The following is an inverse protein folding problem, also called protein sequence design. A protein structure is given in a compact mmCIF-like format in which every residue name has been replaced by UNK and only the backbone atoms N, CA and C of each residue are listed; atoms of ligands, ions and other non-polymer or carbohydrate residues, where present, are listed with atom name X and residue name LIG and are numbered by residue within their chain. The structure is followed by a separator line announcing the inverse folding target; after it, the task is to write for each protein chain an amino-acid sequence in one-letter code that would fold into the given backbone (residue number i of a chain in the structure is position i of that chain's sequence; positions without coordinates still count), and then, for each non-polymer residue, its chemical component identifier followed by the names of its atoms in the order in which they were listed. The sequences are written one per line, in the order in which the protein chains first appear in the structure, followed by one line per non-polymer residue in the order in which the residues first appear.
data_IF_406434316665
#
_entry.id   IF_406434316665
#
_cell.length_a   1.000
_cell.length_b   1.000
_cell.length_c   1.000
_cell.angle_alpha   90.00
_cell.angle_beta   90.00
_cell.angle_gamma   90.00
#
_symmetry.space_group_name_H-M   'P 1'
#
loop_
_entity.id
_entity.type
_entity.pdbx_description
1 polymer ?
#
# COMPACT_ATOMS: atom_id res chain seq x y z
N UNK A 1 10.25 -3.60 -20.21
CA UNK A 1 11.20 -4.22 -20.26
C UNK A 1 12.26 -3.32 -20.49
N UNK A 2 13.65 -2.76 -19.82
CA UNK A 2 14.56 -2.27 -19.84
C UNK A 2 15.63 -2.88 -20.30
N UNK A 3 16.88 -2.39 -21.20
CA UNK A 3 18.22 -2.79 -21.33
C UNK A 3 19.21 -2.23 -20.03
N UNK A 4 19.79 -3.30 -19.83
CA UNK A 4 20.99 -2.76 -19.11
C UNK A 4 22.35 -3.09 -20.09
N UNK A 5 23.37 -2.64 -19.74
CA UNK A 5 24.56 -2.57 -20.13
C UNK A 5 25.33 -4.10 -19.55
N UNK A 6 25.45 -5.24 -20.31
CA UNK A 6 26.45 -6.08 -20.09
C UNK A 6 27.55 -6.04 -19.67
N UNK A 7 28.31 -7.20 -18.65
CA UNK A 7 29.78 -6.74 -18.43
C UNK A 7 30.56 -6.87 -20.02
N UNK A 8 29.99 -7.44 -21.31
CA UNK A 8 30.95 -7.46 -22.39
C UNK A 8 30.47 -6.60 -23.02
N UNK A 9 29.69 -5.18 -23.01
CA UNK A 9 28.59 -4.44 -23.02
C UNK A 9 28.10 -4.58 -24.16
N UNK A 10 27.23 -5.63 -24.38
CA UNK A 10 26.43 -6.21 -25.11
C UNK A 10 25.25 -5.81 -24.61
N UNK A 11 24.21 -4.84 -24.95
CA UNK A 11 22.85 -5.02 -24.00
C UNK A 11 22.04 -5.98 -23.93
N UNK A 12 22.02 -6.23 -22.58
CA UNK A 12 20.80 -7.20 -22.31
C UNK A 12 19.34 -6.43 -21.83
N UNK A 13 18.66 -7.52 -22.51
CA UNK A 13 16.78 -7.36 -21.69
C UNK A 13 17.06 -8.04 -20.60
N UNK A 14 16.32 -6.85 -19.31
CA UNK A 14 15.93 -6.83 -18.15
C UNK A 14 14.47 -6.58 -18.07
N UNK A 15 13.78 -7.48 -17.31
CA UNK A 15 12.59 -7.53 -16.81
C UNK A 15 12.38 -7.48 -15.23
N UNK A 16 11.42 -5.95 -14.93
CA UNK A 16 11.29 -5.92 -13.85
C UNK A 16 9.52 -6.80 -13.51
N UNK A 17 9.41 -7.05 -12.28
CA UNK A 17 8.10 -7.10 -11.82
C UNK A 17 8.40 -6.76 -10.58
N UNK A 18 6.68 -6.44 -10.45
CA UNK A 18 6.55 -6.32 -8.87
C UNK A 18 5.13 -6.88 -8.36
N UNK A 19 5.33 -7.80 -6.81
CA UNK A 19 4.20 -7.99 -7.03
C UNK A 19 4.01 -8.03 -5.50
N UNK A 20 2.57 -8.47 -5.33
CA UNK A 20 2.05 -7.45 -3.85
C UNK A 20 0.95 -9.23 -3.00
N UNK A 21 1.21 -9.02 -2.04
CA UNK A 21 0.78 -10.32 -1.29
C UNK A 21 0.45 -9.81 -0.15
N UNK A 22 -1.24 -10.16 0.08
CA UNK A 22 -1.63 -10.11 1.38
C UNK A 22 -2.30 -11.23 2.14
N UNK A 23 -2.78 -11.10 3.25
CA UNK A 23 -3.96 -11.89 3.41
C UNK A 23 -5.29 -11.77 3.86
N UNK A 24 -5.96 -10.18 3.09
CA UNK A 24 -7.47 -9.96 3.49
C UNK A 24 -7.65 -9.66 4.62
N UNK A 25 -6.59 -9.66 5.69
CA UNK A 25 -6.51 -9.59 6.83
C UNK A 25 -5.81 -8.66 8.09
N UNK A 26 -5.46 -7.77 7.32
CA UNK A 26 -4.39 -6.41 8.05
C UNK A 26 -3.07 -7.25 7.22
N UNK A 27 -2.60 -7.99 6.92
CA UNK A 27 -1.32 -8.07 6.48
C UNK A 27 -1.12 -8.07 5.00
N UNK A 28 -0.16 -7.41 4.52
CA UNK A 28 0.03 -7.09 3.26
C UNK A 28 1.48 -6.43 2.79
N UNK A 29 2.09 -6.99 1.72
CA UNK A 29 3.46 -6.86 1.37
C UNK A 29 4.17 -6.60 0.07
N UNK A 30 4.72 -5.80 -0.08
CA UNK A 30 4.88 -5.56 -1.52
C UNK A 30 6.22 -5.57 -2.04
N UNK A 31 6.74 -6.50 -2.84
CA UNK A 31 7.92 -6.55 -3.62
C UNK A 31 8.30 -6.45 -5.04
N UNK A 32 9.37 -6.51 -5.43
CA UNK A 32 10.20 -5.85 -6.33
C UNK A 32 10.93 -6.28 -6.72
N UNK A 33 11.49 -7.07 -8.02
CA UNK A 33 12.56 -7.77 -8.38
C UNK A 33 13.00 -7.81 -10.25
N UNK A 34 14.11 -7.10 -10.05
CA UNK A 34 14.56 -7.16 -11.91
C UNK A 34 15.42 -8.67 -12.17
N UNK A 35 15.08 -9.30 -13.44
CA UNK A 35 16.18 -10.66 -14.15
C UNK A 35 16.13 -10.16 -15.26
N UNK A 36 16.77 -11.32 -15.96
CA UNK A 36 16.85 -11.83 -17.08
C UNK A 36 15.79 -12.24 -17.91
N UNK A 37 14.99 -13.07 -16.87
CA UNK A 37 13.64 -13.23 -17.89
C UNK A 37 12.49 -13.31 -16.97
N UNK A 38 10.90 -13.05 -17.62
CA UNK A 38 10.13 -12.17 -16.41
C UNK A 38 9.67 -13.29 -16.16
N UNK A 39 9.08 -14.14 -16.09
CA UNK A 39 9.12 -15.53 -15.03
C UNK A 39 9.87 -15.53 -13.52
N UNK A 40 11.02 -15.55 -13.99
CA UNK A 40 12.30 -15.41 -12.49
C UNK A 40 12.11 -14.00 -11.97
N UNK A 41 11.51 -13.01 -12.72
CA UNK A 41 12.11 -11.96 -12.18
C UNK A 41 10.40 -11.36 -11.05
N UNK A 42 9.09 -12.72 -11.46
CA UNK A 42 7.97 -12.83 -10.97
C UNK A 42 8.41 -13.70 -9.53
N UNK A 43 9.02 -14.36 -9.93
CA UNK A 43 9.28 -15.31 -8.41
C UNK A 43 10.20 -14.66 -7.58
N UNK A 44 11.25 -13.92 -8.07
CA UNK A 44 11.84 -13.10 -7.34
C UNK A 44 10.76 -12.07 -6.38
N UNK A 45 10.13 -11.27 -7.40
CA UNK A 45 9.42 -10.69 -6.64
C UNK A 45 8.40 -11.14 -5.36
N UNK A 46 7.76 -12.03 -5.62
CA UNK A 46 6.70 -13.08 -5.07
C UNK A 46 7.65 -13.12 -3.96
N UNK A 47 8.81 -14.11 -3.97
CA UNK A 47 9.30 -13.96 -2.14
C UNK A 47 10.17 -13.05 -1.80
N UNK A 48 10.35 -11.94 -2.30
CA UNK A 48 10.44 -10.34 -1.57
C UNK A 48 9.27 -9.68 -1.16
N UNK A 49 8.22 -10.14 -1.43
CA UNK A 49 6.93 -9.53 -1.38
C UNK A 49 6.70 -10.36 -0.21
N UNK A 50 6.59 -11.78 -0.06
CA UNK A 50 6.51 -12.40 1.77
C UNK A 50 7.74 -11.91 2.54
N UNK A 51 8.78 -11.29 2.38
CA UNK A 51 9.74 -11.54 3.42
C UNK A 51 9.47 -10.05 3.78
N UNK A 52 8.40 -8.73 2.72
CA UNK A 52 8.41 -7.81 3.60
C UNK A 52 6.72 -8.06 4.00
N UNK A 53 6.30 -8.65 4.25
CA UNK A 53 4.85 -8.64 4.82
C UNK A 53 4.64 -7.98 6.06
N UNK A 54 3.90 -6.73 6.48
CA UNK A 54 3.37 -5.54 7.18
C UNK A 54 2.60 -5.94 8.23
N UNK A 55 1.92 -6.16 9.27
CA UNK A 55 0.89 -5.54 9.87
C UNK A 55 0.48 -4.15 9.27
N UNK A 56 -1.06 -4.17 8.82
CA UNK A 56 -1.48 -2.97 8.31
C UNK A 56 -3.11 -2.72 9.24
N UNK A 57 -2.66 -1.67 10.40
CA UNK A 57 -3.59 -1.61 11.32
C UNK A 57 -4.93 -1.13 10.80
N UNK A 58 -6.56 -2.04 11.03
CA UNK A 58 -7.48 -1.95 10.36
C UNK A 58 -8.56 -1.82 11.21
N UNK A 59 -9.25 -0.50 11.33
CA UNK A 59 -9.79 0.47 12.65
C UNK A 59 -11.38 -0.80 12.14
N UNK A 60 -11.46 -1.57 13.08
CA UNK A 60 -13.00 -2.29 13.23
C UNK A 60 -12.87 -3.75 12.04
N UNK A 61 -11.86 -3.94 11.33
CA UNK A 61 -11.36 -4.77 10.42
C UNK A 61 -11.97 -4.67 9.24
N UNK A 62 -12.38 -3.38 9.12
CA UNK A 62 -12.66 -3.13 7.55
C UNK A 62 -12.39 -1.60 7.00
N UNK A 63 -11.25 -0.85 7.37
CA UNK A 63 -11.22 0.82 7.51
C UNK A 63 -10.27 0.85 8.01
N UNK A 64 -9.08 1.96 7.82
CA UNK A 64 -8.29 2.84 8.27
C UNK A 64 -8.78 3.68 9.45
N UNK A 65 -7.66 3.92 10.29
CA UNK A 65 -8.00 4.77 11.39
C UNK A 65 -8.47 6.13 11.52
N UNK A 66 -7.89 6.96 10.74
CA UNK A 66 -8.33 8.40 10.76
C UNK A 66 -7.47 8.39 8.78
N UNK A 67 -7.50 9.82 8.55
CA UNK A 67 -7.66 10.22 7.61
C UNK A 67 -6.15 10.60 7.47
N UNK A 68 -5.24 9.84 6.08
CA UNK A 68 -4.15 9.82 6.28
C UNK A 68 -3.61 10.65 4.73
N UNK A 69 -3.16 11.54 5.06
CA UNK A 69 -2.35 12.70 3.49
C UNK A 69 -0.81 12.14 3.89
N UNK A 70 -0.42 11.47 2.48
CA UNK A 70 1.12 11.37 2.53
C UNK A 70 1.81 11.66 1.45
N UNK A 71 2.67 11.90 0.92
CA UNK A 71 3.33 12.25 -0.45
C UNK A 71 4.66 11.26 -0.69
N UNK A 72 4.71 10.99 -1.65
CA UNK A 72 6.11 10.13 -2.33
C UNK A 72 6.13 10.54 -3.78
N UNK A 73 7.56 11.25 -3.34
CA UNK A 73 8.00 11.95 -4.82
C UNK A 73 7.22 13.08 -5.29
N UNK A 74 6.82 13.09 -6.67
CA UNK A 74 5.42 14.19 -6.79
C UNK A 74 3.83 13.79 -6.91
N UNK A 75 3.68 13.23 -6.12
CA UNK A 75 2.56 12.59 -5.81
C UNK A 75 2.27 12.58 -4.22
N UNK A 76 0.74 12.72 -4.28
CA UNK A 76 0.26 13.02 -2.83
C UNK A 76 -0.86 12.14 -3.01
N UNK A 77 -1.09 11.37 -2.46
CA UNK A 77 -2.10 10.40 -2.16
C UNK A 77 -3.15 10.51 -0.62
N UNK A 78 -4.47 10.52 -0.90
CA UNK A 78 -5.09 11.01 0.33
C UNK A 78 -5.81 9.60 0.38
N UNK A 79 -5.54 9.16 1.87
CA UNK A 79 -7.16 8.15 2.20
C UNK A 79 -7.78 8.48 3.26
N UNK A 80 -8.96 8.64 2.86
CA UNK A 80 -10.18 8.38 3.94
C UNK A 80 -10.90 7.56 4.37
N UNK A 81 -10.98 7.54 5.71
CA UNK A 81 -11.96 6.69 6.28
C UNK A 81 -13.36 6.58 5.79
N UNK A 82 -14.49 5.04 6.01
CA UNK A 82 -15.79 5.32 5.85
C UNK A 82 -16.26 4.74 6.21
N UNK A 83 -17.75 4.75 6.65
CA UNK A 83 -18.25 3.42 7.46
C UNK A 83 -18.68 2.22 6.43
N UNK A 84 -18.75 1.35 6.98
CA UNK A 84 -19.27 -0.02 6.58
C UNK A 84 -20.13 0.32 5.77
N UNK A 85 -19.85 -0.97 4.40
CA UNK A 85 -20.89 -0.98 3.20
C UNK A 85 -20.89 0.59 2.05
N UNK A 86 -19.84 1.19 2.66
CA UNK A 86 -19.28 2.19 1.56
C UNK A 86 -18.79 1.47 0.41
N UNK A 87 -17.55 0.71 0.73
CA UNK A 87 -17.13 -0.12 -0.53
C UNK A 87 -15.85 1.11 -0.78
N UNK A 88 -14.99 0.49 -2.13
CA UNK A 88 -13.80 0.96 -2.08
C UNK A 88 -14.26 1.86 -3.59
N UNK A 89 -13.74 3.51 -3.24
CA UNK A 89 -13.66 4.35 -3.81
C UNK A 89 -12.58 4.74 -4.33
N UNK A 90 -11.80 4.20 -5.48
CA UNK A 90 -10.03 4.33 -5.48
C UNK A 90 -10.21 4.09 -7.10
N UNK A 91 -8.91 3.74 -7.41
CA UNK A 91 -8.43 3.49 -8.65
C UNK A 91 -8.21 1.81 -8.62
N UNK A 92 -8.45 1.42 -9.87
CA UNK A 92 -8.21 -0.02 -10.19
C UNK A 92 -7.14 -0.96 -9.81
N UNK A 93 -5.59 -0.04 -9.74
CA UNK A 93 -4.65 -0.92 -8.91
C UNK A 93 -4.30 -0.66 -7.10
N UNK A 94 -5.21 0.68 -6.52
CA UNK A 94 -5.49 0.57 -5.59
C UNK A 94 -6.80 -0.83 -4.98
N UNK A 95 -7.85 -0.43 -5.64
CA UNK A 95 -8.81 -1.76 -5.67
C UNK A 95 -8.23 -2.69 -5.16
N UNK A 96 -7.41 -3.32 -5.77
CA UNK A 96 -6.83 -5.00 -5.59
C UNK A 96 -5.90 -4.70 -4.34
N UNK A 97 -5.01 -3.58 -4.63
CA UNK A 97 -4.43 -3.71 -2.96
C UNK A 97 -5.11 -2.91 -1.78
N UNK A 98 -6.38 -2.81 -2.16
CA UNK A 98 -7.02 -2.65 -0.56
C UNK A 98 -7.62 -3.76 -0.39
N UNK A 99 -8.50 -4.79 -1.57
CA UNK A 99 -8.29 -6.14 -1.37
C UNK A 99 -7.52 -7.14 -0.46
N UNK A 100 -6.61 -7.23 -0.98
CA UNK A 100 -5.32 -8.21 -0.51
C UNK A 100 -4.79 -7.41 1.20
N UNK A 101 -4.87 -6.03 1.01
CA UNK A 101 -4.67 -5.55 2.44
C UNK A 101 -5.81 -5.87 3.56
N UNK A 102 -7.37 -6.39 2.81
CA UNK A 102 -8.08 -6.52 4.04
C UNK A 102 -8.73 -5.57 4.27
N UNK A 103 -8.73 -4.13 3.53
CA UNK A 103 -9.52 -3.14 3.59
C UNK A 103 -10.68 -3.05 2.47
N UNK A 104 -11.73 -2.48 3.05
CA UNK A 104 -13.37 -2.93 2.59
C UNK A 104 -13.89 -1.45 2.37
N UNK A 105 -13.89 -0.66 3.36
CA UNK A 105 -14.47 0.62 3.03
C UNK A 105 -12.96 1.89 3.06
N UNK A 106 -12.99 2.61 2.01
CA UNK A 106 -11.74 3.64 2.18
C UNK A 106 -12.27 4.60 0.61
N UNK A 107 -12.34 5.95 0.66
CA UNK A 107 -11.87 6.64 -0.20
C UNK A 107 -10.68 6.72 -0.45
N UNK A 108 -9.94 6.98 -2.19
CA UNK A 108 -8.69 7.44 -1.99
C UNK A 108 -8.63 8.27 -2.63
N UNK A 109 -7.96 9.23 -3.02
CA UNK A 109 -8.06 10.23 -3.75
C UNK A 109 -6.32 10.67 -4.32
N UNK A 110 -5.37 10.47 -5.58
CA UNK A 110 -4.31 10.21 -5.88
C UNK A 110 -4.53 11.70 -6.54
N UNK A 111 -3.08 12.61 -6.60
CA UNK A 111 -3.09 13.87 -7.07
C UNK A 111 -1.20 14.01 -7.05
N UNK A 112 -0.83 14.70 -8.64
CA UNK A 112 0.22 14.43 -9.57
C UNK A 112 0.44 13.21 -10.33
N UNK A 113 1.84 13.01 -10.29
CA UNK A 113 2.28 11.97 -11.23
C UNK A 113 1.91 10.54 -10.82
N UNK A 114 1.14 10.14 -11.46
CA UNK A 114 0.35 8.62 -11.20
C UNK A 114 0.34 7.51 -12.43
N UNK A 115 1.21 8.05 -13.15
CA UNK A 115 1.43 6.93 -14.36
C UNK A 115 2.36 5.78 -14.23
N UNK A 116 3.08 5.81 -12.91
CA UNK A 116 4.24 4.68 -12.65
C UNK A 116 3.29 4.40 -11.25
N UNK A 117 2.63 2.78 -11.77
CA UNK A 117 2.30 2.08 -10.68
C UNK A 117 2.79 1.59 -9.40
N UNK A 118 4.75 1.17 -9.70
CA UNK A 118 5.30 1.38 -8.62
C UNK A 118 5.53 2.25 -7.48
N UNK A 119 5.00 3.25 -8.14
CA UNK A 119 4.96 4.53 -7.42
C UNK A 119 4.02 4.42 -6.42
N UNK A 120 2.59 4.35 -7.21
CA UNK A 120 1.80 4.30 -6.49
C UNK A 120 1.36 3.49 -4.93
N UNK A 121 1.90 1.96 -5.72
CA UNK A 121 1.70 0.74 -4.49
C UNK A 121 2.75 1.22 -3.65
N UNK A 122 3.90 1.90 -3.78
CA UNK A 122 4.71 2.35 -2.80
C UNK A 122 4.09 3.08 -1.80
N UNK A 123 3.70 4.23 -2.56
CA UNK A 123 2.78 5.18 -1.06
C UNK A 123 1.91 4.96 -0.80
N UNK A 124 1.27 4.03 -1.41
CA UNK A 124 0.20 3.17 -0.85
C UNK A 124 0.67 2.40 0.74
N UNK A 125 2.07 1.61 0.46
CA UNK A 125 2.21 0.70 1.57
C UNK A 125 2.51 1.82 2.84
N UNK A 126 3.76 2.91 2.27
CA UNK A 126 3.66 3.58 2.91
C UNK A 126 2.53 4.32 4.06
N UNK A 127 1.47 5.20 3.25
CA UNK A 127 0.35 5.48 3.88
C UNK A 127 -0.08 5.00 4.85
N UNK A 128 -0.30 3.53 4.67
CA UNK A 128 -1.22 2.62 5.55
C UNK A 128 -0.21 2.30 7.09
N UNK A 129 0.83 2.36 6.28
CA UNK A 129 2.11 2.19 7.59
C UNK A 129 1.85 3.54 8.65
N UNK A 130 1.71 4.61 8.23
CA UNK A 130 1.66 5.77 9.00
C UNK A 130 0.48 5.92 9.58
N UNK A 131 -0.22 5.56 9.59
CA UNK A 131 -1.56 5.36 10.44
C UNK A 131 -1.62 5.41 11.99
N UNK A 132 -1.19 6.32 12.57
CA UNK A 132 -1.35 6.27 14.37
C UNK A 132 -2.88 5.46 15.35
N UNK A 133 -2.20 4.36 15.55
CA UNK A 133 -3.95 3.65 16.33
C UNK A 133 -3.93 4.49 18.23
N UNK A 134 -4.98 4.32 18.11
CA UNK A 134 -5.62 4.79 19.32
C UNK A 134 -4.47 4.39 20.60
N UNK A 135 -3.79 3.14 20.24
CA UNK A 135 -3.10 2.22 21.88
C UNK A 135 -1.48 3.01 21.62
N UNK A 136 -1.26 3.42 20.82
CA UNK A 136 0.35 3.96 20.45
C UNK A 136 -0.12 5.79 21.24
N UNK A 137 -1.15 6.01 21.25
CA UNK A 137 -1.68 7.90 21.69
C UNK A 137 -1.85 7.40 23.12
N UNK A 138 -2.32 6.25 23.82
CA UNK A 138 -2.50 6.10 25.32
C UNK A 138 -1.26 6.25 25.77
N UNK A 139 0.09 4.74 25.36
CA UNK A 139 1.14 5.08 25.64
C UNK A 139 2.00 6.09 25.78
N UNK A 140 1.51 7.15 25.18
CA UNK A 140 2.60 8.08 25.15
C UNK A 140 1.83 9.01 25.65
N UNK A 141 1.14 8.89 26.09
CA UNK A 141 0.05 10.06 26.99
C UNK A 141 -0.20 9.81 28.50
N UNK A 142 -0.49 8.63 28.67
CA UNK A 142 -1.50 8.22 30.14
C UNK A 142 -2.51 8.59 30.00
N UNK A 143 -3.31 9.12 28.55
CA UNK A 143 -4.97 9.33 28.63
C UNK A 143 -5.73 8.30 28.22
N UNK A 144 -7.21 8.31 28.66
CA UNK A 144 -8.21 7.37 28.48
C UNK A 144 -8.86 7.57 27.23
N UNK A 145 -8.94 6.94 26.51
CA UNK A 145 -9.50 7.08 24.51
C UNK A 145 -10.77 6.52 24.80
N UNK A 146 -11.50 7.57 24.42
CA UNK A 146 -13.59 7.35 23.75
C UNK A 146 -13.42 7.47 22.92
N UNK A 147 -13.92 6.45 21.91
CA UNK A 147 -14.36 7.03 20.75
C UNK A 147 -15.79 8.18 20.63
N UNK A 148 -15.29 9.02 20.05
CA UNK A 148 -16.61 10.44 19.70
C UNK A 148 -17.37 10.15 18.52
N UNK A 149 -18.19 9.80 17.99
CA UNK A 149 -18.20 9.46 16.52
C UNK A 149 -18.74 11.28 16.41
N UNK A 150 -17.87 11.44 15.01
CA UNK A 150 -18.19 12.23 14.18
C UNK A 150 -20.07 12.63 13.65
N UNK A 151 -20.75 13.12 14.45
CA UNK A 151 -21.89 13.71 14.39
C UNK A 151 -21.86 13.87 12.86
N UNK A 152 -22.79 13.29 12.19
CA UNK A 152 -22.55 13.70 10.31
C UNK A 152 -23.03 15.11 9.72
N UNK A 153 -22.32 14.96 8.62
CA UNK A 153 -22.91 15.57 7.69
C UNK A 153 -24.44 15.85 7.29
#
# INVERSE_FOLDING_TARGET
MSSERGKDGTKVAVFSAMVATGNMKGLFGLGFATSETAQLATARAHLDSINRLTAVPLYRGHTIYHRVDHEYHRMKMQLEPRPEGWGLRCSDLLYELCNLAGIRDVSIKIRGRRKNKFFVAKCFQEALLRQTTPHDGVEATGMYIREVPRKGL
#
